data_IF_663138458361
#
_entry.id   IF_663138458361
#
_cell.length_a   1.000
_cell.length_b   1.000
_cell.length_c   1.000
_cell.angle_alpha   90.00
_cell.angle_beta   90.00
_cell.angle_gamma   90.00
#
_symmetry.space_group_name_H-M   'P 1'
#
loop_
_entity.id
_entity.type
_entity.pdbx_description
1 polymer ?
#
# COMPACT_ATOMS: atom_id res chain seq x y z
N UNK A 1 -23.51 4.28 4.79
CA UNK A 1 -23.65 3.62 3.32
C UNK A 1 -23.38 2.00 3.51
N UNK A 2 -24.01 1.21 2.60
CA UNK A 2 -24.24 -0.31 3.06
C UNK A 2 -23.58 -0.92 1.76
N UNK A 3 -22.88 -1.70 2.01
CA UNK A 3 -22.34 -2.64 0.73
C UNK A 3 -22.76 -2.55 -0.33
N UNK A 4 -24.47 -3.00 -0.39
CA UNK A 4 -25.31 -3.04 -1.40
C UNK A 4 -25.53 -2.27 -1.72
N UNK A 5 -25.59 -0.45 -1.16
CA UNK A 5 -26.07 0.53 -1.73
C UNK A 5 -24.85 1.42 -2.69
N UNK A 6 -23.71 0.78 -1.63
CA UNK A 6 -22.66 1.32 -2.90
C UNK A 6 -22.32 0.67 -3.72
N UNK A 7 -22.27 -0.36 -4.34
CA UNK A 7 -22.41 -1.36 -5.48
C UNK A 7 -23.38 -0.98 -6.23
N UNK A 8 -24.82 -0.31 -5.81
CA UNK A 8 -26.07 -0.14 -6.58
C UNK A 8 -25.85 1.37 -7.18
N UNK A 9 -25.38 2.06 -6.56
CA UNK A 9 -24.88 3.67 -6.69
C UNK A 9 -23.86 3.87 -8.29
N UNK A 10 -22.57 2.79 -7.65
CA UNK A 10 -21.29 2.67 -8.53
C UNK A 10 -21.93 1.76 -9.77
N UNK A 11 -22.80 1.01 -10.03
CA UNK A 11 -23.30 0.56 -11.41
C UNK A 11 -23.90 1.94 -11.42
N UNK A 12 -24.90 2.76 -11.57
CA UNK A 12 -25.61 3.78 -11.69
C UNK A 12 -24.40 4.92 -12.44
N UNK A 13 -23.43 4.89 -11.64
CA UNK A 13 -22.65 5.58 -12.27
C UNK A 13 -21.71 5.16 -13.51
N UNK A 14 -21.30 3.47 -13.49
CA UNK A 14 -21.13 3.37 -14.63
C UNK A 14 -22.09 3.42 -15.86
N UNK A 15 -23.11 2.80 -15.74
CA UNK A 15 -24.74 3.30 -16.55
C UNK A 15 -24.30 4.43 -17.04
N UNK A 16 -24.03 5.82 -16.52
CA UNK A 16 -24.52 6.88 -17.29
C UNK A 16 -22.93 7.13 -18.25
N UNK A 17 -21.96 6.61 -18.49
CA UNK A 17 -20.91 6.86 -19.02
C UNK A 17 -20.73 6.22 -20.46
N UNK A 18 -21.39 7.17 -21.65
CA UNK A 18 -20.77 6.69 -22.89
C UNK A 18 -19.71 6.79 -23.80
N UNK A 19 -18.43 7.15 -22.81
CA UNK A 19 -17.49 7.74 -23.18
C UNK A 19 -16.51 5.79 -22.93
N UNK A 20 -15.82 5.24 -23.91
CA UNK A 20 -15.76 3.97 -23.76
C UNK A 20 -14.09 3.54 -23.57
N UNK A 21 -13.47 5.23 -23.46
CA UNK A 21 -12.34 5.50 -22.91
C UNK A 21 -11.92 5.55 -21.45
N UNK A 22 -13.17 5.99 -21.04
CA UNK A 22 -13.48 6.48 -19.48
C UNK A 22 -13.98 5.38 -18.59
N UNK A 23 -14.61 4.52 -19.63
CA UNK A 23 -15.14 2.94 -18.63
C UNK A 23 -14.00 2.31 -19.13
N UNK A 24 -13.43 2.09 -19.75
CA UNK A 24 -11.94 1.65 -19.83
C UNK A 24 -10.72 1.55 -19.04
N UNK A 25 -10.69 2.97 -18.49
CA UNK A 25 -9.87 3.83 -17.38
C UNK A 25 -9.82 2.48 -16.27
N UNK A 26 -11.91 3.13 -16.01
CA UNK A 26 -12.38 2.44 -14.99
C UNK A 26 -12.06 1.13 -14.60
N UNK A 27 -12.51 0.17 -15.46
CA UNK A 27 -12.47 -0.70 -15.62
C UNK A 27 -10.65 -1.08 -15.19
N UNK A 28 -9.63 -1.21 -16.05
CA UNK A 28 -8.08 -0.88 -15.38
C UNK A 28 -8.27 -1.01 -14.05
N UNK A 29 -8.99 0.38 -13.68
CA UNK A 29 -8.43 0.92 -11.91
C UNK A 29 -9.42 -0.45 -10.39
N UNK A 30 -10.15 -1.29 -11.43
CA UNK A 30 -10.97 -2.00 -10.45
C UNK A 30 -10.42 -3.24 -10.72
N UNK A 31 -9.96 -3.41 -11.84
CA UNK A 31 -9.22 -4.45 -11.46
C UNK A 31 -7.59 -4.55 -10.72
N UNK A 32 -7.45 -2.94 -11.10
CA UNK A 32 -5.99 -3.32 -9.94
C UNK A 32 -6.18 -3.12 -8.47
N UNK A 33 -7.30 -2.87 -7.94
CA UNK A 33 -7.43 -2.89 -7.08
C UNK A 33 -8.12 -4.55 -6.38
N UNK A 34 -8.80 -4.79 -7.98
CA UNK A 34 -8.85 -6.33 -7.39
C UNK A 34 -7.72 -7.45 -7.20
N UNK A 35 -6.68 -6.96 -8.30
CA UNK A 35 -5.62 -8.19 -8.20
C UNK A 35 -4.17 -7.53 -7.18
N UNK A 36 -4.63 -5.70 -6.93
CA UNK A 36 -3.33 -6.02 -5.96
C UNK A 36 -3.84 -6.53 -4.41
N UNK A 37 -3.21 -7.36 -3.93
CA UNK A 37 -2.85 -8.24 -2.81
C UNK A 37 -2.56 -7.36 -2.73
N UNK A 38 -2.90 -6.81 -0.73
CA UNK A 38 -2.43 -5.89 0.06
C UNK A 38 -1.12 -5.10 0.21
N UNK A 39 -0.42 -4.26 -0.76
CA UNK A 39 0.43 -3.40 -0.77
C UNK A 39 1.10 -2.92 0.39
N UNK A 40 0.83 -3.44 1.40
CA UNK A 40 1.72 -3.17 2.72
C UNK A 40 2.91 -4.19 2.52
N UNK A 41 3.77 -3.80 2.52
CA UNK A 41 5.23 -4.07 2.57
C UNK A 41 6.01 -5.21 3.51
N UNK A 42 5.09 -4.67 4.77
CA UNK A 42 5.20 -5.74 6.00
C UNK A 42 4.53 -7.20 5.97
N UNK A 43 3.39 -6.91 4.66
CA UNK A 43 2.72 -8.24 4.82
C UNK A 43 3.04 -9.43 3.46
N UNK A 44 4.45 -8.87 2.90
CA UNK A 44 5.11 -9.49 2.27
C UNK A 44 6.50 -10.06 2.62
N UNK A 45 6.78 -9.55 3.50
CA UNK A 45 8.27 -10.09 4.73
C UNK A 45 8.22 -11.15 5.16
N UNK A 46 9.04 -12.30 4.97
CA UNK A 46 9.45 -13.50 5.57
C UNK A 46 9.05 -12.89 7.33
N UNK A 47 9.17 -14.14 7.88
CA UNK A 47 8.99 -13.69 9.39
C UNK A 47 10.57 -13.79 10.25
N UNK A 48 11.77 -13.90 9.00
CA UNK A 48 13.50 -13.51 9.59
C UNK A 48 13.58 -12.15 8.96
N UNK A 49 13.20 -11.66 8.35
CA UNK A 49 12.66 -10.47 7.54
C UNK A 49 12.27 -8.96 8.96
N UNK A 50 10.97 -9.55 9.31
CA UNK A 50 10.29 -8.96 9.88
C UNK A 50 10.71 -8.91 11.21
N UNK A 51 11.28 -9.57 11.63
CA UNK A 51 12.26 -10.00 13.00
C UNK A 51 13.58 -9.44 12.60
N UNK A 52 14.27 -9.00 11.72
CA UNK A 52 15.28 -8.22 11.71
C UNK A 52 14.85 -6.90 11.54
N UNK A 53 13.73 -6.62 11.03
CA UNK A 53 13.29 -5.17 11.26
C UNK A 53 13.33 -4.65 12.59
N UNK A 54 12.07 -5.23 13.28
CA UNK A 54 11.78 -5.27 14.76
C UNK A 54 12.68 -5.48 15.67
N UNK A 55 13.91 -5.96 15.60
CA UNK A 55 15.29 -5.86 16.22
C UNK A 55 16.23 -4.56 15.84
N UNK A 56 16.10 -4.79 14.41
CA UNK A 56 17.19 -3.46 14.27
C UNK A 56 16.30 -1.55 14.91
N UNK A 57 15.07 -1.68 14.90
CA UNK A 57 14.64 -0.81 15.74
C UNK A 57 15.06 -0.63 17.51
N UNK A 58 14.54 -1.90 18.01
CA UNK A 58 14.93 -2.40 19.17
C UNK A 58 16.25 -1.84 19.53
N UNK A 59 16.91 -2.31 18.88
CA UNK A 59 18.42 -1.66 18.66
C UNK A 59 18.97 -0.25 18.58
N UNK A 60 18.00 0.37 17.85
CA UNK A 60 18.60 1.99 17.25
C UNK A 60 17.54 2.97 18.96
N UNK A 61 16.97 2.22 19.92
CA UNK A 61 16.76 3.09 21.03
C UNK A 61 18.03 3.01 21.70
N UNK A 62 19.08 2.34 21.60
CA UNK A 62 20.09 2.60 21.84
C UNK A 62 21.38 3.13 21.25
N UNK A 63 21.37 4.04 21.99
CA UNK A 63 22.64 5.29 21.59
C UNK A 63 23.97 4.90 21.63
N UNK A 64 24.34 3.89 22.21
CA UNK A 64 25.81 3.49 21.68
C UNK A 64 25.62 2.30 20.17
N UNK A 65 24.81 2.20 19.95
CA UNK A 65 24.40 1.90 18.47
C UNK A 65 24.13 2.36 17.52
N UNK A 66 24.25 4.21 17.68
CA UNK A 66 23.72 4.76 16.70
C UNK A 66 25.12 5.45 16.46
N UNK A 67 25.18 5.69 14.74
CA UNK A 67 26.64 6.31 14.24
C UNK A 67 26.27 8.03 14.92
N UNK A 68 27.40 8.46 14.45
CA UNK A 68 27.39 9.72 15.11
C UNK A 68 26.73 10.71 13.51
N UNK A 69 25.99 11.61 13.29
CA UNK A 69 25.16 12.60 12.29
C UNK A 69 26.12 12.73 11.25
N UNK A 70 27.33 12.94 11.76
CA UNK A 70 28.25 13.70 10.76
C UNK A 70 29.15 12.80 9.81
N UNK A 71 28.97 11.32 10.36
CA UNK A 71 29.45 10.10 9.62
C UNK A 71 28.28 9.66 8.77
N UNK A 72 27.00 9.96 9.44
CA UNK A 72 25.68 9.97 7.86
C UNK A 72 25.73 10.56 6.77
N UNK A 73 26.40 11.73 6.97
CA UNK A 73 26.09 12.40 5.79
C UNK A 73 27.64 12.41 5.33
N UNK A 74 28.31 11.90 6.09
CA UNK A 74 30.32 11.98 4.43
C UNK A 74 29.74 11.25 3.16
N UNK A 75 29.05 12.09 2.12
CA UNK A 75 29.01 11.97 0.53
C UNK A 75 30.46 11.80 0.29
#
# INVERSE_FOLDING_TARGET
MTKTNLIKDINTLLESIEDLDKLEAIYELIEYYRNTKDTRTWNHLTQEQKSHILKAFEESENDENLIPMNEVFKG
#
